data_IF_439935847648
#
_entry.id   IF_439935847648
#
_cell.length_a   1.000
_cell.length_b   1.000
_cell.length_c   1.000
_cell.angle_alpha   90.00
_cell.angle_beta   90.00
_cell.angle_gamma   90.00
#
_symmetry.space_group_name_H-M   'P 1'
#
loop_
_entity.id
_entity.type
_entity.pdbx_description
1 polymer ?
#
# COMPACT_ATOMS: atom_id res chain seq x y z
N UNK A 1 -27.11 -6.21 -33.34
CA UNK A 1 -27.10 -4.87 -32.48
C UNK A 1 -27.35 -5.02 -31.24
N UNK A 2 -26.02 -4.56 -30.55
CA UNK A 2 -26.62 -4.32 -28.92
C UNK A 2 -27.07 -2.94 -28.79
N UNK A 3 -28.53 -3.54 -27.97
CA UNK A 3 -29.35 -2.16 -27.48
C UNK A 3 -28.34 -2.04 -25.96
N UNK A 4 -28.11 -0.75 -26.27
CA UNK A 4 -27.72 0.07 -25.00
C UNK A 4 -28.62 0.48 -24.17
N UNK A 5 -29.16 0.30 -23.10
CA UNK A 5 -29.92 0.67 -22.11
C UNK A 5 -28.87 1.67 -21.39
N UNK A 6 -29.44 3.07 -21.43
CA UNK A 6 -28.83 3.96 -20.31
C UNK A 6 -29.92 4.05 -19.57
N UNK A 7 -30.04 3.46 -18.43
CA UNK A 7 -30.85 3.84 -17.42
C UNK A 7 -29.93 5.26 -16.15
N UNK A 8 -30.51 6.04 -16.30
CA UNK A 8 -30.14 7.46 -15.76
C UNK A 8 -30.65 7.07 -14.06
N UNK A 9 -30.47 6.17 -13.21
CA UNK A 9 -30.45 7.12 -11.81
C UNK A 9 -29.55 7.69 -11.38
N UNK A 10 -29.86 8.88 -10.72
CA UNK A 10 -28.33 9.53 -10.20
C UNK A 10 -27.56 9.14 -9.01
N UNK A 11 -26.16 8.77 -9.32
CA UNK A 11 -25.27 8.30 -8.86
C UNK A 11 -24.64 6.88 -8.94
N UNK A 12 -25.46 5.64 -9.45
CA UNK A 12 -24.83 4.57 -10.00
C UNK A 12 -24.63 4.96 -11.67
N UNK A 13 -23.41 4.56 -12.16
CA UNK A 13 -23.68 3.83 -13.59
C UNK A 13 -23.64 2.52 -13.87
N UNK A 14 -24.41 1.76 -13.85
CA UNK A 14 -24.40 0.51 -14.20
C UNK A 14 -24.38 0.31 -16.01
N UNK A 15 -23.04 -0.14 -16.16
CA UNK A 15 -23.09 -0.93 -17.22
C UNK A 15 -23.27 -2.90 -17.64
N UNK A 16 -24.82 -2.51 -18.05
CA UNK A 16 -25.06 -4.08 -18.25
C UNK A 16 -24.90 -4.51 -19.50
N UNK A 17 -24.50 -5.63 -19.93
CA UNK A 17 -24.04 -6.17 -21.31
C UNK A 17 -24.08 -7.80 -21.39
N UNK A 18 -24.09 -8.14 -22.54
CA UNK A 18 -23.76 -9.33 -22.97
C UNK A 18 -21.75 -9.66 -23.65
N UNK A 19 -20.99 -10.76 -22.44
CA UNK A 19 -20.11 -11.07 -23.07
C UNK A 19 -20.04 -12.59 -22.79
N UNK A 20 -19.79 -13.09 -24.15
CA UNK A 20 -19.54 -14.44 -24.70
C UNK A 20 -20.58 -15.30 -24.32
N UNK A 21 -22.15 -14.74 -24.49
CA UNK A 21 -23.52 -14.90 -24.33
C UNK A 21 -24.09 -14.98 -23.20
N UNK A 22 -22.91 -14.91 -22.25
CA UNK A 22 -23.94 -14.79 -20.92
C UNK A 22 -24.17 -13.04 -20.47
N UNK A 23 -25.12 -12.40 -19.23
CA UNK A 23 -24.78 -11.52 -18.96
C UNK A 23 -23.99 -10.94 -17.89
N UNK A 24 -23.31 -9.83 -18.36
CA UNK A 24 -22.44 -9.02 -17.72
C UNK A 24 -22.99 -7.90 -16.96
N UNK A 25 -22.05 -7.42 -15.69
CA UNK A 25 -22.95 -6.17 -15.35
C UNK A 25 -21.73 -5.59 -14.89
N UNK A 26 -21.02 -4.26 -15.16
CA UNK A 26 -20.20 -3.59 -14.69
C UNK A 26 -20.42 -2.12 -14.05
N UNK A 27 -19.78 -1.41 -13.32
CA UNK A 27 -19.95 -0.41 -12.30
C UNK A 27 -18.95 0.41 -12.97
N UNK A 28 -19.51 1.34 -13.87
CA UNK A 28 -18.70 2.10 -14.10
C UNK A 28 -17.57 3.30 -12.97
N UNK A 29 -16.54 3.63 -13.41
CA UNK A 29 -15.94 4.41 -12.70
C UNK A 29 -16.35 5.91 -12.42
N UNK A 30 -16.25 6.30 -10.95
CA UNK A 30 -16.67 7.56 -10.92
C UNK A 30 -18.64 6.93 -9.76
N UNK A 31 -18.46 6.19 -9.65
CA UNK A 31 -20.11 5.51 -8.60
C UNK A 31 -19.53 4.65 -7.85
N UNK A 32 -20.02 5.00 -6.37
CA UNK A 32 -20.18 4.47 -5.10
C UNK A 32 -20.69 5.37 -4.26
N UNK A 33 -22.12 5.13 -3.90
CA UNK A 33 -22.26 4.62 -2.31
C UNK A 33 -22.26 3.44 -2.18
N UNK A 34 -22.11 2.61 -0.55
CA UNK A 34 -22.35 1.65 -0.66
C UNK A 34 -23.86 1.46 -0.74
N UNK A 35 -24.95 1.85 -0.32
CA UNK A 35 -26.28 2.33 0.12
C UNK A 35 -27.13 1.63 -1.90
N UNK A 36 -26.14 2.68 -2.26
CA UNK A 36 -26.90 2.15 -3.51
C UNK A 36 -26.40 0.94 -4.84
N UNK A 37 -25.37 0.18 -4.23
CA UNK A 37 -25.13 -0.92 -4.63
C UNK A 37 -26.16 -2.14 -3.90
N UNK A 38 -26.06 -1.55 -2.80
CA UNK A 38 -27.32 -2.67 -2.24
C UNK A 38 -28.05 -2.88 -2.56
N UNK A 39 -28.95 -1.63 -2.97
CA UNK A 39 -30.63 -1.42 -3.65
C UNK A 39 -30.56 -1.91 -4.88
N UNK A 40 -29.66 -1.62 -5.98
CA UNK A 40 -29.57 -2.61 -6.83
C UNK A 40 -29.01 -4.16 -6.62
N UNK A 41 -28.44 -4.81 -6.34
CA UNK A 41 -28.39 -6.23 -6.09
C UNK A 41 -29.84 -6.54 -5.20
N UNK A 42 -30.51 -5.81 -4.24
CA UNK A 42 -31.84 -6.13 -3.91
C UNK A 42 -32.69 -6.42 -5.20
N UNK A 43 -33.13 -6.06 -5.64
CA UNK A 43 -33.71 -5.55 -7.38
C UNK A 43 -33.25 -6.61 -8.21
N UNK A 44 -32.09 -6.65 -8.61
CA UNK A 44 -31.83 -8.58 -9.08
C UNK A 44 -32.21 -9.64 -8.78
N UNK A 45 -32.89 -9.57 -7.33
CA UNK A 45 -33.58 -10.64 -6.62
C UNK A 45 -32.36 -11.99 -6.84
N UNK A 46 -30.84 -12.04 -6.67
CA UNK A 46 -30.14 -13.00 -7.10
C UNK A 46 -30.50 -14.40 -6.41
N UNK A 47 -30.40 -15.46 -7.21
CA UNK A 47 -30.81 -16.59 -6.35
C UNK A 47 -29.46 -17.23 -5.18
N UNK A 48 -30.24 -17.86 -4.36
CA UNK A 48 -29.26 -18.22 -3.53
C UNK A 48 -27.79 -18.90 -3.47
N UNK A 49 -27.90 -19.28 -5.49
CA UNK A 49 -26.64 -20.24 -5.76
C UNK A 49 -25.94 -18.51 -6.09
N UNK A 50 -26.37 -17.74 -6.85
CA UNK A 50 -25.56 -17.07 -7.42
C UNK A 50 -25.21 -15.68 -6.43
N UNK A 51 -25.49 -15.69 -5.28
CA UNK A 51 -24.84 -14.77 -3.92
C UNK A 51 -23.97 -16.09 -3.10
N UNK A 52 -24.26 -17.10 -3.10
CA UNK A 52 -23.22 -18.27 -2.71
C UNK A 52 -21.70 -17.95 -3.84
N UNK A 53 -21.74 -17.87 -4.72
CA UNK A 53 -20.95 -18.06 -5.94
C UNK A 53 -20.19 -16.98 -6.20
N UNK A 54 -20.69 -15.24 -6.14
CA UNK A 54 -20.30 -14.39 -6.03
C UNK A 54 -19.90 -13.82 -4.47
N UNK A 55 -20.20 -14.20 -3.08
CA UNK A 55 -19.46 -14.76 -2.25
C UNK A 55 -18.23 -15.00 -2.12
N UNK A 56 -17.85 -16.25 -2.94
CA UNK A 56 -17.17 -17.18 -2.84
C UNK A 56 -15.84 -16.39 -3.83
N UNK A 57 -16.65 -15.70 -4.78
CA UNK A 57 -15.46 -14.74 -5.86
C UNK A 57 -14.42 -14.01 -5.43
N UNK A 58 -15.69 -13.12 -4.30
CA UNK A 58 -15.31 -12.07 -3.63
C UNK A 58 -14.49 -12.17 -2.71
N UNK A 59 -14.25 -13.15 -1.65
CA UNK A 59 -13.89 -13.67 -0.90
C UNK A 59 -12.02 -14.31 -1.53
N UNK A 60 -12.06 -14.59 -2.54
CA UNK A 60 -11.16 -15.11 -3.55
C UNK A 60 -10.04 -13.95 -3.76
N UNK A 61 -10.86 -12.78 -4.92
CA UNK A 61 -10.28 -11.96 -4.69
C UNK A 61 -9.42 -10.80 -3.51
N UNK A 62 -10.34 -10.82 -2.45
CA UNK A 62 -9.51 -10.28 -1.17
C UNK A 62 -8.87 -10.94 -0.77
N UNK A 63 -8.58 -12.22 -0.62
CA UNK A 63 -7.60 -12.81 -0.18
C UNK A 63 -6.21 -12.37 -1.28
N UNK A 64 -6.18 -12.80 -2.60
CA UNK A 64 -5.27 -12.45 -3.31
C UNK A 64 -4.86 -11.32 -3.51
N UNK A 65 -5.54 -10.39 -2.85
CA UNK A 65 -5.52 -8.58 -2.50
C UNK A 65 -4.83 -8.98 -1.98
N UNK A 66 -4.86 -8.68 -0.40
CA UNK A 66 -4.32 -8.70 1.20
C UNK A 66 -3.12 -9.97 0.56
N UNK A 67 -2.80 -10.84 0.43
CA UNK A 67 -1.49 -11.38 -0.22
C UNK A 67 -0.60 -10.76 -0.53
N UNK A 68 -1.00 -9.96 -1.47
CA UNK A 68 0.21 -9.32 -2.29
C UNK A 68 0.24 -8.33 -2.21
N UNK A 69 -0.69 -7.39 -0.92
CA UNK A 69 -0.28 -6.51 0.23
C UNK A 69 0.72 -6.32 1.18
N UNK A 70 0.17 -7.83 2.11
CA UNK A 70 1.23 -8.30 2.73
C UNK A 70 2.61 -8.58 2.59
N UNK A 71 2.90 -9.43 0.91
CA UNK A 71 4.11 -9.37 0.12
C UNK A 71 4.89 -8.02 0.54
N UNK A 72 3.89 -7.28 -0.41
CA UNK A 72 4.83 -5.80 -0.68
C UNK A 72 4.77 -5.12 0.73
N UNK A 73 4.16 -5.46 1.57
CA UNK A 73 4.61 -4.72 3.23
C UNK A 73 5.73 -5.20 3.48
N UNK A 74 6.33 -6.43 3.54
CA UNK A 74 7.47 -7.02 4.00
C UNK A 74 8.69 -6.50 3.02
N UNK A 75 8.58 -6.76 1.98
CA UNK A 75 9.51 -5.90 0.97
C UNK A 75 9.76 -4.97 1.56
N UNK A 76 9.26 -3.67 1.59
CA UNK A 76 9.29 -2.36 1.91
C UNK A 76 9.72 -2.08 3.11
N UNK A 77 9.45 -3.42 4.47
CA UNK A 77 10.12 -3.58 5.37
C UNK A 77 11.58 -3.74 5.52
N UNK A 78 12.18 -4.73 4.93
CA UNK A 78 13.06 -5.26 4.88
C UNK A 78 14.11 -4.28 4.03
N UNK A 79 13.63 -3.40 2.73
CA UNK A 79 14.70 -2.49 2.03
C UNK A 79 14.90 -1.21 3.42
N UNK A 80 13.62 -0.81 4.16
CA UNK A 80 14.06 0.11 5.44
C UNK A 80 15.38 -0.37 6.22
N UNK A 81 15.03 -1.60 6.53
CA UNK A 81 15.68 -2.21 7.45
C UNK A 81 17.10 -2.06 6.80
N UNK A 82 17.90 -2.32 5.82
CA UNK A 82 18.96 -2.61 4.73
C UNK A 82 19.32 -0.77 4.86
N UNK A 83 18.49 0.08 4.59
CA UNK A 83 18.94 1.32 4.27
C UNK A 83 19.54 2.00 5.85
N UNK A 84 18.59 1.24 7.14
CA UNK A 84 18.70 1.69 8.07
C UNK A 84 20.31 1.46 8.86
N UNK A 85 20.60 0.13 8.29
CA UNK A 85 21.63 0.14 8.52
C UNK A 85 22.72 0.38 8.06
N UNK A 86 22.77 0.55 6.65
CA UNK A 86 23.65 0.80 6.04
C UNK A 86 23.87 2.84 7.04
N UNK A 87 22.81 3.59 6.79
CA UNK A 87 23.09 4.81 7.68
C UNK A 87 23.78 4.95 8.52
N UNK A 88 23.43 3.81 9.54
CA UNK A 88 24.46 3.82 11.13
C UNK A 88 25.76 3.56 11.01
N UNK A 89 26.17 2.38 10.05
CA UNK A 89 27.35 1.70 9.70
C UNK A 89 28.15 3.08 9.22
N UNK A 90 27.86 4.21 8.25
CA UNK A 90 28.51 5.42 7.96
C UNK A 90 27.86 6.59 9.25
N UNK A 91 27.56 6.79 10.01
CA UNK A 91 27.35 7.66 11.04
C UNK A 91 28.03 7.50 11.95
N UNK A 92 28.34 6.15 11.95
CA UNK A 92 29.70 5.39 13.06
C UNK A 92 30.58 5.58 12.76
N UNK A 93 31.12 5.71 11.16
CA UNK A 93 32.33 6.27 10.13
C UNK A 93 32.82 7.22 10.46
N UNK A 94 32.13 8.29 10.30
CA UNK A 94 31.88 9.83 10.61
C UNK A 94 32.17 10.27 12.45
N UNK A 95 31.56 9.11 13.10
CA UNK A 95 31.87 9.54 14.93
C UNK A 95 33.46 9.20 14.82
N UNK A 96 33.87 8.04 14.02
CA UNK A 96 35.03 7.22 14.62
C UNK A 96 36.23 8.45 14.27
N UNK A 97 35.91 8.93 12.72
CA UNK A 97 36.93 10.08 12.02
C UNK A 97 36.68 11.16 13.15
N UNK A 98 35.50 11.65 13.74
CA UNK A 98 35.79 13.19 13.57
C UNK A 98 36.24 12.90 15.16
N UNK A 99 35.89 11.92 16.07
CA UNK A 99 36.81 11.90 17.49
C UNK A 99 38.19 11.83 17.27
N UNK A 100 38.64 11.16 16.68
CA UNK A 100 40.71 10.64 16.20
C UNK A 100 40.91 12.27 15.69
N UNK A 101 40.15 12.93 15.02
CA UNK A 101 40.12 14.48 14.87
C UNK A 101 40.29 14.98 16.09
N UNK A 102 39.57 15.09 16.72
CA UNK A 102 39.68 15.93 18.00
C UNK A 102 40.46 15.27 18.82
N UNK A 103 40.95 14.35 19.47
CA UNK A 103 41.97 13.85 20.44
C UNK A 103 42.83 13.72 19.67
N UNK A 104 42.83 13.93 18.49
CA UNK A 104 44.74 14.54 17.63
C UNK A 104 44.64 16.44 18.08
N UNK A 105 43.42 16.90 18.05
CA UNK A 105 43.72 18.09 18.13
C UNK A 105 43.94 18.62 19.86
N UNK A 106 43.49 18.01 20.96
CA UNK A 106 43.37 17.91 22.04
C UNK A 106 45.15 17.52 22.69
N UNK A 107 45.56 16.35 21.84
CA UNK A 107 46.82 16.21 22.58
C UNK A 107 48.13 17.73 21.94
N UNK A 108 47.61 18.09 20.77
CA UNK A 108 48.51 19.38 20.32
C UNK A 108 48.18 20.45 21.18
N UNK A 109 46.72 20.60 22.01
CA UNK A 109 46.42 21.47 22.73
C UNK A 109 46.61 21.56 24.38
N UNK A 110 47.15 20.50 24.49
CA UNK A 110 47.81 19.96 25.60
C UNK A 110 49.36 20.03 25.94
N UNK A 111 49.87 19.62 24.85
CA UNK A 111 51.22 19.89 24.81
C UNK A 111 51.50 21.42 24.45
N UNK A 112 51.03 22.40 24.14
CA UNK A 112 51.41 23.65 23.97
C UNK A 112 50.72 24.57 25.45
N UNK A 113 50.36 23.59 26.04
CA UNK A 113 49.92 24.44 27.90
C UNK A 113 48.28 24.89 27.31
N UNK A 114 48.36 24.65 26.63
CA UNK A 114 46.90 25.82 26.06
C UNK A 114 45.40 25.18 27.14
N UNK A 115 45.36 24.10 27.17
CA UNK A 115 44.14 23.07 28.00
C UNK A 115 44.79 22.21 28.68
N UNK A 116 44.13 21.82 29.82
CA UNK A 116 44.51 20.73 31.06
C UNK A 116 44.04 19.71 30.09
N UNK A 117 44.75 18.40 30.73
CA UNK A 117 44.38 16.75 30.81
C UNK A 117 42.97 17.08 31.67
N UNK A 118 41.38 16.54 31.44
CA UNK A 118 40.66 15.98 31.77
C UNK A 118 40.40 14.65 32.29
N UNK A 119 40.61 14.77 33.26
CA UNK A 119 41.05 13.16 34.48
C UNK A 119 39.58 12.39 34.15
#
# INVERSE_FOLDING_TARGET
MNEKIEIDFRKIKIIIGQEKGKPCVWVADGSATPVDVKSFINKMQPTTFDKTRYNKDIRKCLREYEIKMSKCSQEIEQELIKAHKIWEERLQKDREFYQARIDKLEKILIQNNLIKELD
#
